data_IF_062817480811
#
_entry.id   IF_062817480811
#
_cell.length_a   1.000
_cell.length_b   1.000
_cell.length_c   1.000
_cell.angle_alpha   90.00
_cell.angle_beta   90.00
_cell.angle_gamma   90.00
#
_symmetry.space_group_name_H-M   'P 1'
#
loop_
_entity.id
_entity.type
_entity.pdbx_description
1 polymer ?
#
# COMPACT_ATOMS: atom_id res chain seq x y z
N UNK A 1 38.46 -14.37 -7.44
CA UNK A 1 38.66 -12.95 -7.80
C UNK A 1 36.83 -12.64 -8.03
N UNK A 2 36.01 -13.75 -8.52
CA UNK A 2 34.88 -14.03 -9.29
C UNK A 2 34.06 -13.44 -7.86
N UNK A 3 33.98 -14.48 -7.37
CA UNK A 3 33.07 -14.57 -5.92
C UNK A 3 32.69 -13.33 -4.85
N UNK A 4 34.49 -12.73 -5.17
CA UNK A 4 34.59 -11.43 -4.24
C UNK A 4 33.80 -10.01 -4.88
N UNK A 5 33.96 -9.76 -5.91
CA UNK A 5 33.11 -9.11 -7.45
C UNK A 5 31.71 -9.13 -7.01
N UNK A 6 31.20 -10.93 -7.14
CA UNK A 6 29.48 -10.88 -7.14
C UNK A 6 29.32 -10.55 -5.80
N UNK A 7 30.16 -10.71 -4.33
CA UNK A 7 29.46 -10.38 -3.35
C UNK A 7 29.88 -8.66 -3.20
N UNK A 8 30.61 -8.23 -3.65
CA UNK A 8 30.18 -6.54 -3.64
C UNK A 8 29.35 -6.27 -4.02
N UNK A 9 28.89 -6.56 -5.17
CA UNK A 9 28.08 -6.05 -6.74
C UNK A 9 26.43 -6.64 -5.58
N UNK A 10 26.30 -7.19 -4.88
CA UNK A 10 25.44 -7.87 -4.35
C UNK A 10 24.95 -6.70 -3.14
N UNK A 11 25.96 -6.40 -2.37
CA UNK A 11 25.77 -5.66 -1.13
C UNK A 11 25.55 -4.37 -1.54
N UNK A 12 26.70 -3.86 -2.50
CA UNK A 12 25.93 -2.63 -2.78
C UNK A 12 24.45 -2.33 -3.46
N UNK A 13 24.18 -3.74 -4.52
CA UNK A 13 23.04 -3.51 -4.36
C UNK A 13 21.98 -3.44 -3.72
N UNK A 14 22.11 -4.19 -2.30
CA UNK A 14 21.19 -4.12 -1.26
C UNK A 14 21.07 -3.10 -0.71
N UNK A 15 22.35 -2.22 -0.45
CA UNK A 15 22.29 -0.99 0.39
C UNK A 15 21.42 -0.07 -0.76
N UNK A 16 21.73 0.00 -1.86
CA UNK A 16 20.89 1.13 -2.73
C UNK A 16 19.24 0.96 -2.68
N UNK A 17 19.09 0.08 -2.76
CA UNK A 17 17.27 -0.54 -3.04
C UNK A 17 16.98 -0.13 -1.10
N UNK A 18 17.75 -0.80 -0.45
CA UNK A 18 17.17 -0.51 1.01
C UNK A 18 17.53 1.13 1.62
N UNK A 19 17.92 1.77 0.70
CA UNK A 19 17.90 3.45 1.04
C UNK A 19 16.64 3.87 0.59
N UNK A 20 16.00 3.40 -0.68
CA UNK A 20 14.50 3.68 -0.59
C UNK A 20 13.50 2.65 -0.18
N UNK A 21 13.83 1.35 0.33
CA UNK A 21 12.98 0.87 1.20
C UNK A 21 13.36 0.00 2.24
N UNK A 22 13.76 0.18 3.23
CA UNK A 22 14.96 -0.64 4.45
C UNK A 22 13.84 -1.44 4.73
N UNK A 23 12.60 -1.25 4.83
CA UNK A 23 11.86 -2.97 5.24
C UNK A 23 11.67 -4.09 4.06
N UNK A 24 12.03 -3.97 2.74
CA UNK A 24 11.95 -4.73 1.80
C UNK A 24 12.17 -6.51 1.71
N UNK A 25 11.77 -7.09 1.41
CA UNK A 25 11.86 -8.86 1.90
C UNK A 25 12.92 -9.40 1.28
N UNK A 26 13.73 -9.82 1.26
CA UNK A 26 14.93 -11.13 0.36
C UNK A 26 14.01 -11.16 -1.17
N UNK A 27 13.14 -11.70 -0.39
CA UNK A 27 12.73 -12.60 -2.05
C UNK A 27 12.53 -11.34 -3.19
N UNK A 28 11.87 -10.10 -2.69
CA UNK A 28 11.49 -8.90 -3.72
C UNK A 28 12.74 -8.11 -4.26
N UNK A 29 13.96 -8.40 -3.08
CA UNK A 29 14.99 -7.91 -3.49
C UNK A 29 15.88 -8.62 -4.44
N UNK A 30 16.17 -10.14 -4.57
CA UNK A 30 16.50 -11.16 -5.21
C UNK A 30 15.71 -10.61 -6.67
N UNK A 31 14.45 -10.59 -6.84
CA UNK A 31 13.78 -10.39 -8.30
C UNK A 31 14.58 -8.85 -8.79
N UNK A 32 14.37 -7.92 -8.14
CA UNK A 32 14.84 -7.03 -8.31
C UNK A 32 16.69 -7.21 -8.66
N UNK A 33 17.40 -8.06 -7.98
CA UNK A 33 18.53 -7.96 -8.26
C UNK A 33 18.45 -8.77 -9.10
N UNK A 34 18.00 -9.95 -9.56
CA UNK A 34 17.63 -10.87 -11.12
C UNK A 34 17.72 -10.53 -12.24
N UNK A 35 16.27 -9.47 -12.09
CA UNK A 35 16.53 -8.23 -13.21
C UNK A 35 17.34 -7.30 -13.40
N UNK A 36 17.98 -6.79 -12.84
CA UNK A 36 19.32 -5.60 -12.86
C UNK A 36 20.92 -6.46 -13.27
N UNK A 37 21.05 -8.05 -12.60
CA UNK A 37 21.98 -8.75 -12.76
C UNK A 37 21.77 -10.03 -13.73
N UNK A 38 20.78 -10.23 -14.29
CA UNK A 38 20.18 -11.85 -14.40
C UNK A 38 21.12 -12.36 -15.59
N UNK A 39 22.07 -11.44 -16.49
CA UNK A 39 22.74 -11.58 -17.60
C UNK A 39 24.42 -11.21 -17.18
N UNK A 40 24.94 -10.83 -15.86
CA UNK A 40 25.63 -10.32 -15.53
C UNK A 40 26.81 -11.55 -14.77
N UNK A 41 28.12 -11.30 -15.17
CA UNK A 41 28.89 -12.38 -14.21
C UNK A 41 28.73 -12.10 -12.84
N UNK A 42 28.39 -10.91 -12.28
CA UNK A 42 28.54 -10.85 -10.96
C UNK A 42 26.80 -11.45 -10.42
N UNK A 43 26.18 -12.06 -11.24
CA UNK A 43 24.36 -12.69 -10.71
C UNK A 43 24.75 -13.83 -9.61
N UNK A 44 24.18 -14.02 -9.28
CA UNK A 44 24.15 -14.83 -7.62
C UNK A 44 22.33 -15.74 -7.80
N UNK A 45 22.65 -16.64 -7.85
CA UNK A 45 21.03 -17.64 -7.42
C UNK A 45 20.45 -17.51 -6.02
N UNK A 46 19.17 -17.47 -6.11
CA UNK A 46 18.32 -16.95 -4.91
C UNK A 46 18.49 -17.34 -3.76
N UNK A 47 19.36 -18.99 -3.24
CA UNK A 47 19.58 -19.11 -2.42
C UNK A 47 21.15 -18.61 -1.64
N UNK A 48 21.99 -18.42 -2.31
CA UNK A 48 23.28 -17.69 -2.29
C UNK A 48 22.73 -16.36 -1.97
N UNK A 49 22.04 -15.84 -2.77
CA UNK A 49 21.56 -14.61 -2.45
C UNK A 49 21.37 -14.22 -0.99
N UNK A 50 19.88 -14.88 -0.60
CA UNK A 50 19.49 -15.14 0.72
C UNK A 50 20.38 -16.06 2.08
N UNK A 51 21.36 -16.77 0.98
CA UNK A 51 22.52 -16.86 2.13
C UNK A 51 23.84 -15.40 2.85
N UNK A 52 23.98 -14.85 1.57
CA UNK A 52 24.53 -13.29 2.06
C UNK A 52 23.73 -12.94 3.03
N UNK A 53 22.24 -12.47 3.15
CA UNK A 53 21.75 -11.30 3.76
C UNK A 53 21.99 -11.98 5.03
N UNK A 54 21.79 -13.15 4.85
CA UNK A 54 22.00 -13.81 6.34
C UNK A 54 23.03 -13.54 6.83
N UNK A 55 24.32 -14.04 6.36
CA UNK A 55 25.78 -14.23 6.59
C UNK A 55 25.76 -12.88 7.18
N UNK A 56 25.45 -11.79 6.65
CA UNK A 56 26.04 -9.79 7.00
C UNK A 56 24.63 -9.54 7.43
N UNK A 57 23.55 -10.19 8.22
CA UNK A 57 22.60 -9.46 9.12
C UNK A 57 22.07 -8.81 8.61
N UNK A 58 21.58 -8.87 7.16
CA UNK A 58 20.81 -8.06 6.50
C UNK A 58 19.09 -8.74 6.56
N UNK A 59 18.96 -9.61 7.00
CA UNK A 59 17.68 -10.24 7.40
C UNK A 59 16.51 -9.56 8.00
N UNK A 60 15.46 -9.04 7.81
CA UNK A 60 14.42 -8.03 8.49
C UNK A 60 13.29 -8.70 9.25
N UNK A 61 13.41 -8.42 10.52
CA UNK A 61 12.93 -8.91 11.82
C UNK A 61 11.39 -8.16 11.58
N UNK A 62 10.54 -9.29 11.91
CA UNK A 62 9.30 -8.66 12.13
C UNK A 62 8.73 -7.95 13.46
N UNK A 63 7.83 -6.58 13.04
CA UNK A 63 7.88 -6.01 14.43
C UNK A 63 6.63 -6.54 14.84
N UNK A 64 6.62 -5.95 16.14
CA UNK A 64 4.67 -6.02 16.93
C UNK A 64 3.82 -5.09 16.66
N UNK A 65 2.76 -5.51 16.98
CA UNK A 65 1.43 -4.59 16.11
C UNK A 65 1.34 -3.28 17.26
N UNK A 66 0.95 -2.80 16.58
CA UNK A 66 0.64 -1.65 17.58
C UNK A 66 -0.90 -1.35 17.40
N UNK A 67 -1.49 -0.46 18.76
CA UNK A 67 -2.52 -0.30 19.42
C UNK A 67 -4.21 0.27 18.09
N UNK A 68 -5.08 -0.71 18.29
CA UNK A 68 -6.63 -0.33 17.64
C UNK A 68 -6.76 1.27 18.02
N UNK A 69 -7.02 2.47 16.80
CA UNK A 69 -7.43 3.25 17.39
C UNK A 69 -8.30 4.24 16.30
N UNK A 70 -9.24 3.10 15.79
CA UNK A 70 -10.57 3.64 15.17
C UNK A 70 -11.57 3.82 15.84
N UNK A 71 -12.52 4.92 15.94
CA UNK A 71 -13.74 4.80 16.75
C UNK A 71 -14.98 5.22 15.63
N UNK A 72 -15.74 3.83 15.50
CA UNK A 72 -16.56 3.49 14.42
C UNK A 72 -17.98 4.37 15.27
N UNK A 73 -18.25 4.57 16.32
CA UNK A 73 -19.62 4.67 17.02
C UNK A 73 -19.91 6.32 16.67
N UNK A 74 -20.29 6.55 15.71
CA UNK A 74 -20.88 7.95 14.98
C UNK A 74 -22.34 7.53 14.23
N UNK A 75 -23.06 8.71 14.64
CA UNK A 75 -24.23 8.57 14.24
C UNK A 75 -24.57 9.33 12.58
N UNK A 76 -22.95 9.60 11.82
CA UNK A 76 -23.30 9.59 10.47
C UNK A 76 -23.61 8.39 9.82
N UNK A 77 -24.33 8.63 8.32
CA UNK A 77 -24.29 7.95 7.27
C UNK A 77 -23.52 6.61 6.97
N UNK A 78 -23.97 5.35 7.05
CA UNK A 78 -23.23 4.17 7.03
C UNK A 78 -23.82 3.72 5.40
N UNK A 79 -22.60 2.74 5.58
CA UNK A 79 -23.00 2.47 3.54
C UNK A 79 -23.06 0.83 3.82
N UNK A 80 -23.66 0.19 2.79
CA UNK A 80 -23.58 -1.15 3.00
C UNK A 80 -22.48 -1.81 2.12
N UNK A 81 -21.49 -2.80 2.36
CA UNK A 81 -20.58 -3.26 1.76
C UNK A 81 -21.03 -3.90 0.41
N UNK A 82 -20.21 -3.37 -0.40
CA UNK A 82 -20.95 -3.50 -1.74
C UNK A 82 -19.63 -4.78 -2.23
N UNK A 83 -18.36 -5.14 -1.57
CA UNK A 83 -17.08 -5.64 -1.87
C UNK A 83 -17.33 -7.35 -1.78
N UNK A 84 -18.54 -8.14 -0.85
CA UNK A 84 -17.85 -9.47 -0.85
C UNK A 84 -18.07 -10.16 -1.88
N UNK A 85 -19.02 -9.63 -2.60
CA UNK A 85 -19.30 -10.91 -3.91
C UNK A 85 -18.03 -10.24 -5.54
N UNK A 86 -17.48 -8.74 -5.22
CA UNK A 86 -17.04 -8.38 -6.52
C UNK A 86 -15.83 -9.08 -6.87
N UNK A 87 -15.61 -9.62 -7.73
CA UNK A 87 -14.05 -10.15 -8.72
C UNK A 87 -13.63 -9.00 -9.31
N UNK A 88 -12.37 -8.59 -8.67
CA UNK A 88 -11.71 -7.65 -9.63
C UNK A 88 -10.59 -8.14 -10.88
N UNK A 89 -11.40 -7.63 -11.95
CA UNK A 89 -10.71 -7.93 -13.41
C UNK A 89 -9.86 -6.99 -13.97
N UNK A 90 -10.34 -5.78 -13.68
CA UNK A 90 -9.40 -4.64 -14.34
C UNK A 90 -9.48 -3.38 -12.99
N UNK A 91 -8.66 -2.06 -13.55
CA UNK A 91 -8.42 -1.25 -12.70
C UNK A 91 -9.76 -0.26 -12.83
N UNK A 92 -9.71 0.35 -11.81
CA UNK A 92 -11.00 1.39 -11.39
C UNK A 92 -12.05 0.85 -10.74
N UNK A 93 -12.11 -1.01 -10.71
CA UNK A 93 -13.44 -1.15 -9.96
C UNK A 93 -13.92 -1.08 -8.64
N UNK A 94 -12.97 -1.01 -7.84
CA UNK A 94 -12.95 -0.98 -6.58
C UNK A 94 -11.70 -0.05 -6.35
N UNK A 95 -11.44 0.88 -5.45
CA UNK A 95 -11.07 1.84 -4.36
C UNK A 95 -11.14 1.57 -3.17
N UNK A 96 -9.72 1.16 -2.06
CA UNK A 96 -10.14 0.93 -0.88
C UNK A 96 -9.27 2.32 -0.08
N UNK A 97 -9.87 2.29 0.80
CA UNK A 97 -8.74 3.88 1.74
C UNK A 97 -9.02 3.88 3.05
N UNK A 98 -7.75 4.02 4.12
CA UNK A 98 -7.55 3.89 4.91
C UNK A 98 -7.00 4.78 5.66
N UNK A 99 -7.40 5.08 6.76
CA UNK A 99 -5.96 6.17 7.78
C UNK A 99 -4.87 5.72 8.57
N UNK A 100 -3.61 5.69 8.17
CA UNK A 100 -2.46 5.36 9.52
C UNK A 100 -1.82 7.17 10.23
N UNK A 101 -1.14 6.34 10.90
CA UNK A 101 -0.39 7.56 11.69
C UNK A 101 0.71 7.09 11.69
N UNK A 102 1.43 8.20 11.64
CA UNK A 102 3.25 8.83 11.18
C UNK A 102 3.42 9.47 12.91
N UNK A 103 4.51 8.61 13.50
CA UNK A 103 5.05 9.52 14.52
C UNK A 103 6.32 11.15 14.29
N UNK A 104 6.26 11.98 14.97
CA UNK A 104 6.78 13.04 14.72
C UNK A 104 7.53 13.34 15.94
N UNK A 105 8.92 13.28 15.94
CA UNK A 105 9.51 13.73 17.22
C UNK A 105 10.24 14.84 17.65
N UNK A 106 9.74 15.59 18.80
CA UNK A 106 9.97 17.15 19.05
C UNK A 106 11.44 16.99 19.39
N UNK A 107 12.09 18.56 19.77
CA UNK A 107 13.12 18.47 20.05
C UNK A 107 13.35 18.21 21.95
N UNK A 108 12.09 18.03 22.56
CA UNK A 108 12.16 17.75 24.09
C UNK A 108 12.34 16.26 23.88
N UNK A 109 11.98 15.34 23.11
CA UNK A 109 12.33 13.66 23.44
C UNK A 109 10.59 13.40 23.33
N UNK A 110 9.90 14.17 23.30
CA UNK A 110 8.18 13.74 23.17
C UNK A 110 7.56 13.49 21.92
N UNK A 111 6.45 13.28 21.85
CA UNK A 111 6.16 13.14 19.91
C UNK A 111 5.02 13.44 19.68
N UNK A 112 4.28 13.47 18.71
CA UNK A 112 3.05 13.99 18.06
C UNK A 112 2.68 12.90 16.92
N UNK A 113 1.65 12.71 16.69
CA UNK A 113 1.23 12.19 15.61
C UNK A 113 1.08 13.57 14.32
N UNK A 114 1.01 12.63 13.03
CA UNK A 114 0.60 13.26 11.81
C UNK A 114 -0.39 12.07 11.06
N UNK A 115 -1.10 12.20 10.06
CA UNK A 115 -1.59 11.20 9.33
C UNK A 115 -1.50 11.27 8.10
N UNK A 116 -1.78 9.66 7.81
CA UNK A 116 -1.70 9.43 6.55
C UNK A 116 -3.18 8.85 6.29
N UNK A 117 -3.72 9.65 4.85
CA UNK A 117 -4.62 9.19 4.03
C UNK A 117 -4.72 8.42 2.61
N UNK A 118 -4.86 7.30 2.43
CA UNK A 118 -4.08 6.27 1.49
C UNK A 118 -5.71 6.13 0.56
N UNK A 119 -5.86 6.32 -0.51
CA UNK A 119 -6.32 5.65 -1.79
C UNK A 119 -5.83 4.90 -2.55
N UNK A 120 -6.07 3.33 -2.73
CA UNK A 120 -5.41 2.38 -3.74
C UNK A 120 -6.51 1.64 -4.32
N UNK A 121 -6.03 2.16 -5.66
CA UNK A 121 -6.61 0.99 -6.24
C UNK A 121 -6.61 -0.63 -6.21
N UNK A 122 -7.67 -1.44 -6.02
CA UNK A 122 -8.07 -2.28 -5.11
C UNK A 122 -7.63 -3.71 -6.36
N UNK A 123 -7.41 -3.50 -7.95
CA UNK A 123 -7.24 -4.62 -9.19
C UNK A 123 -5.37 -4.49 -8.81
N UNK A 124 -5.12 -3.19 -9.24
CA UNK A 124 -3.30 -3.10 -9.57
C UNK A 124 -2.61 -2.85 -8.45
N UNK A 125 -3.24 -2.50 -6.74
CA UNK A 125 -2.54 -2.06 -5.86
C UNK A 125 -2.33 -0.61 -5.68
N UNK A 126 -2.30 -0.12 -7.22
CA UNK A 126 -1.80 1.23 -6.99
C UNK A 126 -2.02 2.09 -5.81
N UNK A 127 -1.35 3.22 -5.39
CA UNK A 127 -1.21 4.71 -4.42
C UNK A 127 -2.01 5.36 -5.19
N UNK A 128 -3.07 5.95 -5.66
CA UNK A 128 -3.81 6.75 -6.35
C UNK A 128 -4.03 8.37 -6.28
N UNK A 129 -4.16 7.98 -4.45
CA UNK A 129 -4.20 9.37 -4.23
C UNK A 129 -3.96 9.36 -2.70
N UNK A 130 -3.06 10.61 -1.85
CA UNK A 130 -2.60 10.20 -0.66
C UNK A 130 -2.27 11.62 -0.54
N UNK A 131 -2.44 12.25 1.40
CA UNK A 131 -2.53 13.03 1.88
C UNK A 131 -1.75 12.70 3.28
N UNK A 132 -0.77 13.84 3.97
CA UNK A 132 -0.58 13.79 4.96
C UNK A 132 -0.83 14.66 5.77
N UNK A 133 -1.89 14.98 6.45
CA UNK A 133 -2.31 15.64 7.96
C UNK A 133 -2.02 15.65 9.55
N UNK A 134 -1.99 17.10 9.44
CA UNK A 134 -1.39 17.65 11.46
C UNK A 134 -2.95 16.81 12.26
N UNK A 135 -4.00 16.80 11.95
CA UNK A 135 -4.77 16.29 12.32
C UNK A 135 -5.95 14.86 11.80
N UNK A 136 -6.57 14.40 12.44
CA UNK A 136 -7.89 13.95 11.49
C UNK A 136 -9.04 14.65 10.99
N UNK A 137 -8.28 15.38 10.58
CA UNK A 137 -10.14 16.46 9.94
C UNK A 137 -10.22 15.54 8.63
N UNK A 138 -11.48 15.67 8.31
CA UNK A 138 -11.88 15.00 6.94
C UNK A 138 -11.42 16.12 5.22
N UNK A 139 -10.92 16.46 5.75
CA UNK A 139 -10.01 17.65 4.98
C UNK A 139 -9.24 16.95 3.87
N UNK A 140 -7.94 15.88 5.00
CA UNK A 140 -6.78 15.43 4.12
C UNK A 140 -7.34 14.14 3.66
N UNK A 141 -8.91 13.22 3.78
CA UNK A 141 -9.04 12.15 3.14
C UNK A 141 -9.83 13.01 1.88
N UNK A 142 -10.47 13.96 1.87
CA UNK A 142 -11.29 14.78 0.88
C UNK A 142 -9.63 15.07 -0.11
N UNK A 143 -8.74 15.43 0.52
CA UNK A 143 -7.51 15.98 -0.32
C UNK A 143 -6.80 14.80 -1.29
N UNK A 144 -7.12 13.71 -0.38
CA UNK A 144 -6.70 12.27 -1.10
C UNK A 144 -7.31 11.48 -2.07
N UNK A 145 -8.68 11.83 -1.54
CA UNK A 145 -9.67 11.76 -2.88
C UNK A 145 -9.79 12.49 -3.98
N UNK A 146 -9.64 13.77 -3.51
CA UNK A 146 -9.72 13.88 -5.12
C UNK A 146 -8.47 14.29 -6.01
N UNK A 147 -7.27 13.83 -5.64
CA UNK A 147 -6.10 13.25 -6.57
C UNK A 147 -6.32 11.83 -6.76
N UNK A 148 -7.41 11.02 -6.40
CA UNK A 148 -7.48 9.94 -7.11
C UNK A 148 -8.58 9.92 -8.07
N UNK A 149 -9.72 10.65 -7.97
CA UNK A 149 -10.53 11.53 -8.64
C UNK A 149 -10.35 12.43 -10.04
N UNK A 150 -8.60 13.07 -9.75
CA UNK A 150 -8.37 13.76 -11.09
C UNK A 150 -7.80 12.68 -12.12
N UNK A 151 -6.90 11.44 -11.59
CA UNK A 151 -7.01 10.86 -12.45
C UNK A 151 -7.85 10.16 -13.22
N UNK A 152 -9.38 9.69 -12.60
CA UNK A 152 -10.32 9.30 -13.60
C UNK A 152 -10.90 10.33 -14.30
N UNK A 153 -11.06 11.66 -14.19
CA UNK A 153 -11.82 12.91 -14.92
C UNK A 153 -11.80 12.69 -16.51
N UNK A 154 -10.93 12.34 -17.15
CA UNK A 154 -10.92 12.12 -18.62
C UNK A 154 -11.38 10.36 -19.16
N UNK A 155 -11.98 9.44 -18.25
CA UNK A 155 -12.68 8.08 -18.11
C UNK A 155 -14.19 8.20 -17.86
N UNK A 156 -14.81 7.56 -19.07
CA UNK A 156 -16.12 7.07 -18.59
C UNK A 156 -15.91 5.90 -17.84
N UNK A 157 -16.11 6.02 -15.77
CA UNK A 157 -16.35 4.88 -15.31
C UNK A 157 -17.33 4.45 -14.51
N UNK A 158 -18.09 3.39 -15.22
CA UNK A 158 -19.33 3.14 -14.78
C UNK A 158 -19.09 2.00 -13.20
N UNK A 159 -19.71 1.95 -12.13
CA UNK A 159 -19.85 1.48 -11.04
C UNK A 159 -18.66 1.31 -9.94
N UNK A 160 -17.39 2.22 -10.33
CA UNK A 160 -16.70 2.23 -9.82
C UNK A 160 -17.00 2.14 -8.23
N UNK A 161 -16.82 1.35 -7.29
CA UNK A 161 -17.11 0.85 -5.85
C UNK A 161 -15.63 2.08 -5.35
N UNK A 162 -16.10 2.95 -4.04
CA UNK A 162 -15.16 2.99 -2.96
C UNK A 162 -15.11 2.85 -1.51
N UNK A 163 -14.37 1.59 -1.04
CA UNK A 163 -14.56 1.08 0.19
C UNK A 163 -13.53 1.47 1.39
N UNK A 164 -14.49 1.98 2.34
CA UNK A 164 -13.41 2.35 3.30
C UNK A 164 -14.18 1.21 4.96
N UNK A 165 -13.44 1.71 6.06
CA UNK A 165 -13.83 1.80 7.33
C UNK A 165 -14.95 2.39 7.76
N UNK A 166 -15.67 2.61 8.70
CA UNK A 166 -17.21 3.54 9.02
C UNK A 166 -16.27 4.87 10.04
N UNK A 167 -14.88 5.37 9.84
CA UNK A 167 -14.64 6.22 9.91
C UNK A 167 -15.28 7.77 9.81
N UNK A 168 -15.75 8.55 10.30
CA UNK A 168 -16.28 9.49 10.65
C UNK A 168 -15.53 10.55 9.77
N UNK A 169 -14.07 10.46 8.89
CA UNK A 169 -13.91 10.88 7.70
C UNK A 169 -14.51 10.50 6.03
N UNK A 170 -14.52 9.16 6.23
CA UNK A 170 -15.29 9.14 5.34
C UNK A 170 -17.00 9.12 4.64
N UNK A 171 -17.39 9.41 5.83
CA UNK A 171 -18.79 8.98 6.14
C UNK A 171 -19.19 10.80 6.42
N UNK A 172 -18.57 12.12 6.45
CA UNK A 172 -18.42 13.18 5.83
C UNK A 172 -19.06 13.76 4.86
N UNK A 173 -19.87 14.98 4.82
CA UNK A 173 -20.65 14.93 3.61
C UNK A 173 -20.11 15.47 2.55
N UNK A 174 -18.80 16.39 2.77
CA UNK A 174 -18.01 16.74 2.10
C UNK A 174 -16.81 15.30 0.95
N UNK A 175 -16.87 14.30 1.54
CA UNK A 175 -16.52 13.54 1.05
C UNK A 175 -17.40 12.41 0.14
N UNK A 176 -18.96 12.19 0.95
CA UNK A 176 -19.73 11.53 0.38
C UNK A 176 -20.31 12.80 -1.14
N UNK A 177 -20.08 13.60 -1.46
CA UNK A 177 -20.35 15.02 -2.18
C UNK A 177 -19.61 14.45 -3.66
N UNK A 178 -18.59 14.32 -2.80
CA UNK A 178 -17.10 14.34 -4.14
C UNK A 178 -17.81 12.41 -4.50
N UNK A 179 -17.80 11.72 -4.01
CA UNK A 179 -18.06 10.46 -4.51
C UNK A 179 -19.34 10.23 -5.56
N UNK A 180 -20.59 11.10 -5.28
CA UNK A 180 -21.92 11.02 -5.95
C UNK A 180 -21.33 11.56 -6.86
N UNK A 181 -20.83 13.29 -6.77
CA UNK A 181 -20.32 14.00 -7.39
C UNK A 181 -20.11 13.14 -8.97
N UNK A 182 -18.96 12.16 -8.44
CA UNK A 182 -18.26 11.71 -9.70
C UNK A 182 -18.90 10.06 -9.96
N UNK A 183 -20.22 9.72 -9.67
CA UNK A 183 -20.39 8.51 -9.69
C UNK A 183 -20.06 7.26 -9.25
N UNK A 184 -19.32 7.79 -8.54
CA UNK A 184 -18.51 6.71 -7.75
C UNK A 184 -19.49 5.86 -6.27
N UNK A 185 -19.78 4.35 -6.15
CA UNK A 185 -20.49 4.04 -5.13
C UNK A 185 -19.94 4.04 -3.14
N UNK A 186 -20.25 4.49 -2.42
CA UNK A 186 -19.86 4.53 -1.53
C UNK A 186 -20.36 2.66 -1.05
N UNK A 187 -19.19 2.54 -0.02
CA UNK A 187 -19.29 1.55 0.41
C UNK A 187 -18.37 1.12 1.94
N UNK A 188 -18.95 0.82 2.76
CA UNK A 188 -17.99 0.41 4.29
C UNK A 188 -18.23 -0.80 4.51
N UNK A 189 -17.27 -1.08 5.65
CA UNK A 189 -17.28 -2.75 6.31
C UNK A 189 -18.26 -2.54 7.25
N UNK A 190 -19.10 -4.01 7.49
CA UNK A 190 -19.98 -4.02 8.35
C UNK A 190 -19.49 -4.04 9.82
N UNK A 191 -18.79 -5.05 10.37
CA UNK A 191 -18.75 -5.36 11.42
C UNK A 191 -17.79 -4.75 12.14
N UNK A 192 -16.94 -4.22 11.51
CA UNK A 192 -15.29 -3.66 11.99
C UNK A 192 -14.44 -4.74 11.57
N UNK A 193 -14.82 -5.53 11.20
CA UNK A 193 -14.03 -6.92 10.95
C UNK A 193 -12.71 -6.24 10.11
N UNK A 194 -11.39 -6.73 10.60
CA UNK A 194 -10.25 -6.07 9.63
C UNK A 194 -9.82 -6.77 8.66
N UNK A 195 -10.85 -7.66 8.21
CA UNK A 195 -10.97 -8.50 6.83
C UNK A 195 -11.16 -8.13 5.58
N UNK A 196 -12.26 -6.70 6.08
CA UNK A 196 -13.38 -6.37 5.16
C UNK A 196 -12.91 -5.27 4.22
N UNK A 197 -11.33 -4.61 4.84
CA UNK A 197 -10.71 -3.41 4.66
C UNK A 197 -8.99 -4.11 4.48
N UNK A 198 -9.11 -5.06 4.30
CA UNK A 198 -7.51 -5.97 4.68
C UNK A 198 -6.56 -5.12 3.34
N UNK A 199 -6.88 -4.95 1.79
CA UNK A 199 -6.11 -4.64 1.29
C UNK A 199 -5.55 -3.05 1.60
N UNK A 200 -6.39 -1.97 2.39
CA UNK A 200 -5.64 -0.73 2.88
C UNK A 200 -5.01 -1.05 3.60
N UNK A 201 -5.47 -1.84 4.61
CA UNK A 201 -4.50 -2.31 5.90
C UNK A 201 -3.06 -2.39 5.28
N UNK A 202 -3.07 -3.53 4.55
CA UNK A 202 -1.58 -3.89 3.72
C UNK A 202 -1.16 -2.79 3.38
N UNK A 203 -1.66 -2.16 2.70
CA UNK A 203 -0.98 -1.10 1.70
C UNK A 203 -0.04 0.01 2.82
N UNK A 204 -1.61 0.54 3.75
CA UNK A 204 -1.01 1.32 5.01
C UNK A 204 0.71 0.70 5.98
N UNK A 205 0.43 -0.59 5.95
CA UNK A 205 1.30 -1.65 6.69
C UNK A 205 2.60 -1.09 5.90
N UNK A 206 2.89 -1.25 4.47
CA UNK A 206 3.89 -1.44 3.51
C UNK A 206 4.10 0.19 3.70
N UNK A 207 3.75 1.00 3.59
CA UNK A 207 4.30 2.45 3.66
C UNK A 207 5.29 2.16 4.54
N UNK A 208 4.29 2.21 6.17
CA UNK A 208 4.47 2.60 7.42
C UNK A 208 5.78 1.93 7.76
N UNK A 209 5.83 0.55 7.82
CA UNK A 209 6.90 -0.65 9.00
C UNK A 209 7.57 -1.16 7.57
N UNK A 210 7.42 -0.58 6.57
CA UNK A 210 8.54 -1.26 5.88
C UNK A 210 9.21 -0.23 4.56
N UNK A 211 8.35 1.09 3.79
CA UNK A 211 8.82 2.18 3.22
C UNK A 211 9.90 2.75 4.11
N UNK A 212 9.13 3.47 5.62
CA UNK A 212 9.50 4.37 6.26
C UNK A 212 9.98 3.49 7.68
N UNK A 213 10.68 2.67 7.47
CA UNK A 213 10.96 1.82 8.47
C UNK A 213 12.37 2.60 9.08
N UNK A 214 12.20 2.92 10.37
CA UNK A 214 13.47 3.14 10.86
C UNK A 214 14.15 4.67 10.58
N UNK A 215 13.35 5.12 10.14
CA UNK A 215 13.08 7.02 9.71
C UNK A 215 12.49 7.87 11.03
N UNK A 216 13.52 8.73 11.83
CA UNK A 216 12.71 9.36 12.64
C UNK A 216 12.57 10.77 12.09
N UNK A 217 11.35 11.08 12.34
CA UNK A 217 11.00 13.01 11.25
C UNK A 217 10.93 13.92 12.28
N UNK A 218 11.08 14.71 12.51
CA UNK A 218 11.26 16.01 12.86
C UNK A 218 10.19 17.07 12.71
N UNK A 219 9.65 16.81 11.26
CA UNK A 219 8.63 17.95 10.96
C UNK A 219 7.46 16.87 9.94
N UNK A 220 6.59 17.80 10.05
CA UNK A 220 5.49 17.19 9.26
C UNK A 220 5.87 17.26 7.38
N UNK A 221 6.33 18.17 7.48
CA UNK A 221 6.96 18.46 5.85
C UNK A 221 8.27 17.46 5.76
N UNK A 222 9.11 17.05 6.61
CA UNK A 222 9.86 15.60 6.04
C UNK A 222 8.58 14.46 6.10
N UNK A 223 7.82 14.30 6.96
CA UNK A 223 7.12 13.26 6.58
C UNK A 223 6.20 13.33 5.36
N UNK A 224 6.02 13.98 4.49
CA UNK A 224 5.32 14.67 3.29
C UNK A 224 6.44 14.16 2.09
N UNK A 225 7.91 14.67 2.11
CA UNK A 225 8.18 14.37 1.67
C UNK A 225 8.76 13.00 1.40
N UNK A 226 9.30 12.38 2.47
CA UNK A 226 8.88 10.96 2.88
C UNK A 226 8.17 9.81 1.93
N UNK A 227 6.91 10.29 2.45
CA UNK A 227 5.58 9.69 1.90
C UNK A 227 5.98 9.83 0.51
N UNK A 228 5.83 10.92 0.20
CA UNK A 228 5.79 11.01 -1.54
C UNK A 228 7.07 10.25 -2.30
N UNK A 229 8.06 10.21 -1.83
CA UNK A 229 9.58 9.58 -2.19
C UNK A 229 8.67 8.11 -2.21
N UNK A 230 8.10 7.45 -0.92
CA UNK A 230 7.74 6.00 -0.87
C UNK A 230 6.33 5.74 -1.81
N UNK A 231 5.72 6.46 -1.65
CA UNK A 231 4.71 6.67 -2.53
C UNK A 231 4.92 6.11 -3.67
N UNK A 232 6.05 6.67 -4.66
CA UNK A 232 6.71 7.04 -5.91
C UNK A 232 7.60 5.16 -5.89
N UNK A 233 8.30 5.14 -4.75
CA UNK A 233 9.12 3.53 -5.10
C UNK A 233 7.88 2.35 -5.02
N UNK A 234 6.69 2.65 -4.45
CA UNK A 234 6.04 1.69 -4.32
C UNK A 234 4.75 1.22 -5.31
N UNK A 235 4.69 2.32 -6.11
CA UNK A 235 4.02 2.22 -7.39
C UNK A 235 4.86 1.60 -8.64
N UNK A 236 6.53 2.30 -8.87
CA UNK A 236 6.78 2.38 -9.59
C UNK A 236 8.25 1.34 -9.25
N UNK A 237 8.52 0.97 -8.70
CA UNK A 237 9.60 0.00 -8.65
C UNK A 237 9.79 -0.99 -7.98
N UNK A 238 8.86 -1.06 -6.48
CA UNK A 238 8.71 -2.31 -5.91
C UNK A 238 7.72 -3.19 -6.16
N UNK A 239 8.09 -4.60 -6.63
CA UNK A 239 7.42 -5.78 -6.76
C UNK A 239 6.56 -6.22 -5.75
N UNK A 240 5.22 -6.83 -5.96
CA UNK A 240 3.95 -6.95 -5.62
C UNK A 240 3.75 -8.51 -5.77
N UNK A 241 3.77 -9.52 -4.28
CA UNK A 241 3.63 -10.77 -4.76
C UNK A 241 2.30 -10.88 -4.90
N UNK A 242 0.75 -10.61 -4.63
CA UNK A 242 -0.29 -10.27 -5.20
C UNK A 242 -0.67 -9.71 -6.55
N UNK A 243 0.20 -9.32 -7.05
CA UNK A 243 0.20 -8.77 -8.72
C UNK A 243 1.54 -9.71 -9.52
N UNK A 244 1.77 -10.93 -8.95
CA UNK A 244 2.66 -12.02 -9.56
C UNK A 244 3.82 -11.50 -10.04
N UNK A 245 4.57 -10.42 -8.50
CA UNK A 245 5.74 -9.92 -8.53
C UNK A 245 5.83 -8.31 -9.92
N UNK A 246 4.96 -8.00 -10.57
CA UNK A 246 4.53 -6.69 -11.12
C UNK A 246 4.73 -5.50 -10.42
N UNK A 247 4.99 -4.37 -10.76
CA UNK A 247 4.83 -3.26 -9.59
C UNK A 247 3.09 -2.77 -10.09
N UNK A 248 2.52 -2.11 -8.82
CA UNK A 248 1.14 -1.29 -9.27
C UNK A 248 1.03 -0.94 -10.94
N UNK A 249 2.14 -0.05 -11.10
CA UNK A 249 1.73 0.69 -12.59
C UNK A 249 1.89 -0.37 -13.76
N UNK A 250 2.83 -1.23 -13.53
CA UNK A 250 3.03 -2.56 -14.41
C UNK A 250 1.72 -3.36 -14.64
N UNK A 251 1.08 -3.38 -13.48
CA UNK A 251 -0.39 -4.10 -12.91
C UNK A 251 -1.21 -3.32 -14.01
N UNK A 252 -1.32 -2.02 -13.94
CA UNK A 252 -2.19 -1.03 -14.46
C UNK A 252 -2.34 -1.37 -16.04
N UNK A 253 -1.45 -1.56 -16.76
CA UNK A 253 -1.37 -2.45 -17.58
C UNK A 253 -1.81 -3.73 -18.40
N UNK A 254 -2.18 -4.13 -17.29
CA UNK A 254 -2.70 -5.55 -17.56
C UNK A 254 -4.34 -5.74 -17.81
N UNK A 255 -4.44 -6.70 -18.84
CA UNK A 255 -5.84 -6.82 -18.82
C UNK A 255 -6.30 -8.24 -18.18
N UNK A 256 -7.57 -8.23 -17.65
CA UNK A 256 -7.92 -9.58 -17.26
C UNK A 256 -7.76 -9.82 -15.76
N UNK A 257 -7.47 -11.16 -15.32
CA UNK A 257 -7.44 -11.22 -14.21
C UNK A 257 -6.02 -11.83 -13.78
N UNK A 258 -5.15 -11.33 -13.09
CA UNK A 258 -4.10 -11.65 -12.96
C UNK A 258 -3.43 -12.60 -12.00
N UNK A 259 -2.30 -13.47 -12.38
CA UNK A 259 -2.09 -14.50 -11.79
C UNK A 259 -1.98 -14.29 -10.75
N UNK A 260 -2.12 -15.05 -9.53
CA UNK A 260 -2.40 -15.02 -8.11
C UNK A 260 -1.21 -16.59 -7.82
N UNK A 261 -0.56 -16.49 -6.72
CA UNK A 261 0.04 -17.03 -6.41
C UNK A 261 -0.25 -18.13 -5.11
N UNK A 262 -1.55 -17.51 -4.96
CA UNK A 262 -2.37 -18.19 -3.50
C UNK A 262 -3.37 -17.85 -4.09
N UNK A 263 -4.54 -18.46 -3.36
CA UNK A 263 -6.34 -18.77 -3.39
C UNK A 263 -6.55 -17.28 -2.41
N UNK A 264 -7.16 -16.60 -2.96
CA UNK A 264 -7.49 -15.09 -1.29
C UNK A 264 -8.66 -16.01 -0.73
N UNK A 265 -9.15 -15.14 0.43
CA UNK A 265 -10.29 -15.61 1.46
C UNK A 265 -11.32 -15.58 0.76
N UNK A 266 -11.96 -14.61 0.24
CA UNK A 266 -12.59 -13.81 -1.09
C UNK A 266 -13.14 -15.07 -1.69
N UNK A 267 -12.04 -15.36 -2.82
CA UNK A 267 -12.20 -16.65 -3.91
C UNK A 267 -12.56 -17.72 -3.32
N UNK A 268 -11.91 -18.82 -2.07
CA UNK A 268 -12.58 -19.57 -1.12
C UNK A 268 -14.11 -19.45 -0.93
N UNK A 269 -13.61 -18.31 -0.45
CA UNK A 269 -15.68 -17.83 0.14
C UNK A 269 -17.19 -18.42 -0.97
N UNK A 270 -16.46 -17.28 -2.38
CA UNK A 270 -17.23 -17.71 -3.66
C UNK A 270 -17.03 -18.92 -3.71
N UNK A 271 -15.91 -19.70 -3.85
CA UNK A 271 -15.83 -20.89 -4.54
C UNK A 271 -16.89 -21.90 -3.99
N UNK A 272 -17.21 -21.72 -2.77
CA UNK A 272 -18.04 -22.76 -1.54
C UNK A 272 -19.32 -21.96 -1.72
N UNK A 273 -19.73 -20.66 -2.15
CA UNK A 273 -21.29 -20.46 -2.03
C UNK A 273 -21.82 -20.54 -3.87
N UNK A 274 -20.78 -20.98 -4.37
CA UNK A 274 -21.19 -21.35 -5.53
C UNK A 274 -20.99 -22.81 -6.32
N UNK A 275 -20.87 -23.61 -5.08
CA UNK A 275 -20.45 -25.04 -5.07
C UNK A 275 -21.99 -25.51 -4.25
#
# INVERSE_FOLDING_TARGET
>A
PKKSAALTATLEFVKRVRSKDPGIGGMKLWLMYRNEFGTSQAFVGRDCFCAILSKYKLTIRKRFRAPRTTDSSHHLPQYPDLTRTLLLEHPDQLWVSDITYITIWLPDGSYVFCYLSLVTDAYTKEIIGYCVGDTLGSCYTVEALEMAVRRIAAKEIKGLIHHSDRGVQYASADYIAILRHNGILPSMTEDGNPKDNAIAERVNGIIKNELLQGMRFSSIQEVRKAVATAVHFYNNERPHMSLDMLTPVQAGEMQGPIRKRWISYREKYLNVALA
#
